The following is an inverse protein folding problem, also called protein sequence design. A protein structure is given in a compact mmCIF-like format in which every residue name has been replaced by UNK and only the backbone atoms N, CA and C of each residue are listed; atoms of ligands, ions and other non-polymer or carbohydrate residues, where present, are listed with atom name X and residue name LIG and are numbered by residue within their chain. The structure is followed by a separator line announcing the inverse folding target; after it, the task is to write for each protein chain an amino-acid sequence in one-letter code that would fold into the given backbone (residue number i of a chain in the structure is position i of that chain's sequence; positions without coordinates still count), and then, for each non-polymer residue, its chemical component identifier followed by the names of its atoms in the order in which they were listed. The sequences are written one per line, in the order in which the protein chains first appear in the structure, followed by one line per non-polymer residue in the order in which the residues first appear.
data_IF_775811732003
#
_entry.id   IF_775811732003
#
_cell.length_a   1.000
_cell.length_b   1.000
_cell.length_c   1.000
_cell.angle_alpha   90.00
_cell.angle_beta   90.00
_cell.angle_gamma   90.00
#
_symmetry.space_group_name_H-M   'P 1'
#
loop_
_entity.id
_entity.type
_entity.pdbx_description
1 polymer ?
#
# COMPACT_ATOMS: atom_id res chain seq x y z
N UNK A 1 8.35 -16.70 15.43
CA UNK A 1 7.61 -16.99 13.96
C UNK A 1 8.09 -17.36 13.63
N UNK A 2 6.54 -18.82 13.16
CA UNK A 2 6.07 -19.90 13.10
C UNK A 2 6.40 -19.83 11.52
N UNK A 3 6.71 -20.81 10.97
CA UNK A 3 7.08 -20.91 9.35
C UNK A 3 5.59 -20.14 8.42
N UNK A 4 4.46 -20.44 9.33
CA UNK A 4 3.13 -19.30 8.14
C UNK A 4 3.55 -18.19 8.62
N UNK A 5 4.00 -17.73 9.61
CA UNK A 5 4.29 -15.76 9.43
C UNK A 5 4.90 -15.26 8.86
N UNK A 6 6.26 -16.53 8.44
CA UNK A 6 7.26 -15.90 7.35
C UNK A 6 6.62 -16.04 5.79
N UNK A 7 6.10 -17.17 5.59
CA UNK A 7 5.41 -17.41 4.19
C UNK A 7 4.83 -15.98 4.22
N UNK A 8 3.59 -15.65 5.12
CA UNK A 8 2.86 -14.85 5.16
C UNK A 8 3.13 -12.97 4.40
N UNK A 9 4.38 -12.63 5.65
CA UNK A 9 5.26 -11.46 5.88
C UNK A 9 5.78 -11.44 4.09
N UNK A 10 6.46 -12.46 3.90
CA UNK A 10 6.65 -12.65 1.90
C UNK A 10 5.65 -12.56 0.89
N UNK A 11 4.87 -12.92 1.24
CA UNK A 11 3.41 -12.72 0.37
C UNK A 11 3.13 -11.38 0.24
N UNK A 12 2.51 -10.88 1.57
CA UNK A 12 2.54 -8.78 2.03
C UNK A 12 3.57 -7.95 1.39
N UNK A 13 4.87 -8.22 1.52
CA UNK A 13 5.62 -7.41 0.73
C UNK A 13 5.69 -7.55 -0.94
N UNK A 14 5.77 -9.27 -1.22
CA UNK A 14 5.56 -9.25 -2.39
C UNK A 14 4.34 -8.26 -3.52
N UNK A 15 3.10 -8.78 -2.86
CA UNK A 15 2.00 -7.43 -2.91
C UNK A 15 2.26 -6.12 -3.01
N UNK A 16 2.57 -5.67 -2.28
CA UNK A 16 3.16 -4.06 -1.62
C UNK A 16 4.42 -3.81 -2.91
N UNK A 17 5.08 -4.31 -3.17
CA UNK A 17 6.14 -4.09 -4.20
C UNK A 17 5.47 -3.86 -5.50
N UNK A 18 4.59 -5.10 -5.69
CA UNK A 18 3.73 -4.57 -6.96
C UNK A 18 2.92 -3.92 -6.97
N UNK A 19 2.37 -3.23 -6.38
CA UNK A 19 1.64 -2.14 -5.95
C UNK A 19 2.14 -0.94 -6.13
N UNK A 20 3.30 -1.14 -5.37
CA UNK A 20 4.04 0.43 -5.51
C UNK A 20 4.98 0.51 -6.90
N UNK A 21 4.97 -0.48 -7.67
CA UNK A 21 5.42 -0.19 -9.57
C UNK A 21 4.78 -0.14 -10.42
N UNK A 22 3.20 -0.32 -10.04
CA UNK A 22 2.11 -0.43 -10.37
C UNK A 22 1.52 1.30 -10.17
N UNK A 23 1.37 1.48 -9.40
CA UNK A 23 1.24 3.12 -8.90
C UNK A 23 2.32 4.13 -9.26
N UNK A 24 3.50 3.87 -9.51
CA UNK A 24 4.78 4.32 -9.88
C UNK A 24 4.63 4.74 -11.18
N UNK A 25 4.07 3.83 -12.37
CA UNK A 25 3.63 3.95 -13.40
C UNK A 25 2.48 4.57 -13.83
N UNK A 26 1.58 4.54 -12.94
CA UNK A 26 0.61 5.50 -13.20
C UNK A 26 0.04 6.43 -13.34
N UNK A 27 1.26 7.17 -11.46
CA UNK A 27 0.72 8.12 -11.10
C UNK A 27 1.89 9.05 -10.89
N UNK A 28 1.23 10.12 -11.19
CA UNK A 28 3.07 10.67 -11.75
C UNK A 28 3.14 12.09 -10.21
N UNK A 29 4.49 11.62 -10.07
CA UNK A 29 4.90 12.19 -8.40
C UNK A 29 4.34 11.50 -7.19
N UNK A 30 4.23 10.24 -7.40
CA UNK A 30 4.42 9.35 -6.56
C UNK A 30 5.92 8.50 -6.06
N UNK A 31 6.26 8.95 -4.99
CA UNK A 31 8.13 8.40 -4.68
C UNK A 31 7.99 7.18 -4.53
N UNK A 32 7.25 6.32 -3.29
CA UNK A 32 7.10 5.07 -2.63
C UNK A 32 6.29 4.85 -1.76
N UNK A 33 5.96 4.22 -1.53
CA UNK A 33 4.90 3.36 -0.27
C UNK A 33 5.61 2.78 0.24
N UNK A 34 5.14 2.82 1.93
CA UNK A 34 5.63 1.71 2.84
C UNK A 34 4.71 1.25 3.89
N UNK A 35 4.64 -0.13 4.55
CA UNK A 35 3.69 -0.36 5.01
C UNK A 35 4.27 -1.10 6.30
N UNK A 36 3.26 -0.82 6.99
CA UNK A 36 3.58 -1.47 8.62
C UNK A 36 2.45 -2.54 8.80
N UNK A 37 3.07 -3.90 9.52
CA UNK A 37 1.81 -4.73 9.69
C UNK A 37 2.25 -5.37 11.04
N UNK A 38 1.49 -5.98 11.67
CA UNK A 38 1.40 -6.95 13.17
C UNK A 38 0.80 -8.25 12.37
N UNK A 39 1.65 -9.00 12.20
CA UNK A 39 1.48 -10.57 11.80
C UNK A 39 0.67 -11.07 12.97
N UNK A 40 0.45 -10.50 13.70
CA UNK A 40 -1.00 -11.11 15.13
C UNK A 40 -2.05 -11.04 14.90
N UNK A 41 -2.23 -9.93 13.91
CA UNK A 41 -3.53 -8.86 13.96
C UNK A 41 -3.41 -8.12 12.05
N UNK A 42 -3.43 -8.70 11.25
CA UNK A 42 -3.02 -8.52 9.98
C UNK A 42 -3.71 -7.16 9.48
N UNK A 43 -4.83 -7.74 9.65
CA UNK A 43 -5.85 -6.79 9.25
C UNK A 43 -6.50 -5.47 9.68
N UNK A 44 -6.35 -5.60 11.21
CA UNK A 44 -6.25 -4.65 11.95
C UNK A 44 -4.87 -3.57 11.72
N UNK A 45 -4.11 -4.47 11.69
CA UNK A 45 -2.75 -3.28 11.81
C UNK A 45 -1.84 -3.20 10.97
N UNK A 46 -2.18 -3.50 9.73
CA UNK A 46 -2.13 -3.01 8.45
C UNK A 46 -2.23 -1.35 7.89
N UNK A 47 -1.01 -1.13 8.03
CA UNK A 47 -1.07 0.40 7.40
C UNK A 47 -0.05 0.75 6.46
N UNK A 48 -0.51 1.06 5.29
CA UNK A 48 0.01 1.62 4.61
C UNK A 48 0.24 3.09 4.15
N UNK A 49 1.28 3.44 3.89
CA UNK A 49 2.02 4.76 3.71
C UNK A 49 2.58 5.27 2.28
N UNK A 50 1.73 5.88 1.48
CA UNK A 50 2.19 6.61 0.48
C UNK A 50 2.79 7.76 0.51
N UNK A 51 3.89 7.49 -0.18
CA UNK A 51 4.88 9.32 0.06
C UNK A 51 5.07 9.61 -1.57
N UNK A 52 4.46 10.88 -1.78
CA UNK A 52 4.88 11.85 -3.02
C UNK A 52 5.60 12.57 -2.71
N UNK A 53 6.75 13.19 -3.73
CA UNK A 53 7.93 13.81 -4.07
C UNK A 53 6.78 15.34 -3.29
N UNK A 54 6.36 15.55 -4.11
CA UNK A 54 5.76 17.20 -3.34
C UNK A 54 4.32 17.17 -2.92
N UNK A 55 4.04 18.21 -2.27
CA UNK A 55 2.36 18.44 -2.25
C UNK A 55 1.67 18.80 -3.26
N UNK A 56 2.33 19.52 -4.42
CA UNK A 56 1.78 19.55 -5.31
C UNK A 56 1.73 18.23 -6.10
N UNK A 57 2.29 17.13 -6.27
CA UNK A 57 2.19 15.61 -6.75
C UNK A 57 1.25 15.42 -6.00
N UNK A 58 0.84 15.20 -4.56
CA UNK A 58 -0.20 15.06 -3.64
C UNK A 58 -1.62 15.17 -4.18
N UNK A 59 -1.38 16.93 -4.65
CA UNK A 59 -3.06 17.07 -5.07
C UNK A 59 -3.39 17.00 -5.85
N UNK A 60 -2.28 16.78 -7.35
CA UNK A 60 -2.27 16.55 -8.55
C UNK A 60 -3.29 14.77 -8.67
N UNK A 61 -2.71 14.30 -7.99
CA UNK A 61 -3.13 12.52 -7.59
C UNK A 61 -3.77 12.64 -6.92
N UNK A 62 -4.97 13.30 -6.17
CA UNK A 62 -5.74 13.39 -5.39
C UNK A 62 -7.12 12.62 -6.30
N UNK A 63 -7.29 13.21 -7.13
CA UNK A 63 -8.37 11.93 -8.37
C UNK A 63 -7.89 10.77 -8.87
N UNK A 64 -6.69 10.48 -8.58
CA UNK A 64 -6.00 9.07 -8.74
C UNK A 64 -5.94 8.51 -7.65
N UNK A 65 -6.25 8.59 -5.94
CA UNK A 65 -6.12 8.40 -4.75
C UNK A 65 -6.83 7.29 -4.61
N UNK A 66 -8.22 7.39 -5.11
CA UNK A 66 -9.11 6.22 -5.51
C UNK A 66 -8.43 5.18 -6.21
N UNK A 67 -8.47 5.15 -7.22
CA UNK A 67 -7.12 4.00 -8.04
C UNK A 67 -6.34 3.41 -7.72
N UNK A 68 -5.15 4.53 -6.88
CA UNK A 68 -4.00 4.02 -6.01
C UNK A 68 -4.50 2.93 -4.95
N UNK A 69 -5.43 3.48 -4.27
CA UNK A 69 -5.90 2.43 -3.24
C UNK A 69 -6.33 1.47 -3.70
N UNK A 70 -7.02 1.47 -4.64
CA UNK A 70 -7.82 0.25 -5.35
C UNK A 70 -6.47 -0.59 -6.00
N UNK A 71 -5.77 -0.34 -6.41
CA UNK A 71 -4.83 -1.05 -6.89
C UNK A 71 -3.56 -1.61 -5.62
N UNK A 72 -3.75 -0.64 -4.51
CA UNK A 72 -3.25 -1.85 -3.03
C UNK A 72 -4.29 -2.46 -2.55
N UNK A 73 -5.79 -2.06 -2.62
CA UNK A 73 -6.84 -3.37 -2.13
C UNK A 73 -6.46 -4.45 -3.35
N UNK A 74 -6.43 -4.52 -4.54
CA UNK A 74 -6.46 -5.68 -5.49
C UNK A 74 -5.64 -6.37 -5.34
N UNK A 75 -4.03 -6.26 -5.17
CA UNK A 75 -2.75 -6.93 -4.61
C UNK A 75 -2.35 -7.67 -3.10
N UNK A 76 -3.67 -6.86 -2.40
CA UNK A 76 -3.95 -7.24 -0.76
C UNK A 76 -4.53 -8.35 -0.94
N UNK A 77 -6.18 -8.22 -1.90
CA UNK A 77 -6.76 -8.95 -1.82
C UNK A 77 -7.01 -10.20 -2.34
N UNK A 78 -5.61 -10.25 -3.48
CA UNK A 78 -5.17 -11.57 -3.98
C UNK A 78 -4.62 -12.69 -2.74
N UNK A 79 -4.01 -12.01 -1.63
CA UNK A 79 -3.46 -12.64 -0.65
C UNK A 79 -4.21 -12.59 0.32
N UNK A 80 -5.49 -12.61 0.34
CA UNK A 80 -6.80 -13.19 0.85
C UNK A 80 -6.47 -11.95 2.14
N UNK A 81 -6.43 -11.06 1.79
CA UNK A 81 -5.76 -9.83 3.40
C UNK A 81 -7.09 -8.57 2.62
N UNK A 82 -7.84 -8.43 3.36
CA UNK A 82 -9.23 -6.97 3.26
C UNK A 82 -8.89 -6.12 4.33
N UNK A 83 -8.07 -5.03 4.14
CA UNK A 83 -7.81 -3.84 4.54
C UNK A 83 -9.25 -2.76 4.57
N UNK A 84 -9.19 -1.76 5.23
CA UNK A 84 -9.88 -0.60 4.85
C UNK A 84 -9.32 0.53 4.23
N UNK A 85 -9.41 1.35 3.55
CA UNK A 85 -9.05 2.43 3.28
C UNK A 85 -8.89 3.54 4.28
N UNK A 86 -9.23 3.66 5.27
CA UNK A 86 -8.82 4.34 6.59
C UNK A 86 -7.74 3.94 7.20
N UNK A 87 -6.89 2.67 6.89
CA UNK A 87 -5.63 2.41 6.69
C UNK A 87 -4.36 2.91 5.72
N UNK A 88 -4.72 3.16 4.52
CA UNK A 88 -3.82 4.13 3.74
C UNK A 88 -3.65 5.72 3.98
N UNK A 89 -2.58 5.81 4.54
CA UNK A 89 -2.47 7.16 4.68
C UNK A 89 -1.68 7.94 3.58
N UNK A 90 -2.10 9.24 3.04
CA UNK A 90 -1.34 9.80 1.85
C UNK A 90 -0.19 10.95 2.61
N UNK A 91 1.27 10.82 2.39
CA UNK A 91 2.22 11.98 2.56
C UNK A 91 2.80 12.68 1.52
N UNK A 92 2.92 13.97 1.47
CA UNK A 92 3.76 14.57 0.61
C UNK A 92 5.25 14.82 1.16
N UNK A 93 5.96 14.59 0.70
CA UNK A 93 7.82 14.82 1.72
C UNK A 93 8.41 16.01 0.74
#
# INVERSE_FOLDING_TARGET
MTKTQKQREKQIRLALTVACEAIKETVVGFNYLTHTVDLSNEVSTLKVQCYFNDDIALVAAKPQLDELADIIFTQLASIKLNIKPAQILFFAN
#
